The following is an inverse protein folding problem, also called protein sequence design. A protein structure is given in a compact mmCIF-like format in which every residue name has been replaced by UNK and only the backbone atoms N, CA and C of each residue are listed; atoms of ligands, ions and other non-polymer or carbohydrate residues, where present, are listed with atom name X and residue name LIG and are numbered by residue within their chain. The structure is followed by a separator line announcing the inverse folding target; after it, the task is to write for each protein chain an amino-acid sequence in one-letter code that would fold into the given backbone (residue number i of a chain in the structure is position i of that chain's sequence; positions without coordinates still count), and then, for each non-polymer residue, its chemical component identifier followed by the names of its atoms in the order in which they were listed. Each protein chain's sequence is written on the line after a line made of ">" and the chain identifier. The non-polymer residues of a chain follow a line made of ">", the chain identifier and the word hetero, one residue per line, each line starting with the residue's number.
data_IF_598764696531
#
_entry.id   IF_598764696531
#
_cell.length_a   1.000
_cell.length_b   1.000
_cell.length_c   1.000
_cell.angle_alpha   90.00
_cell.angle_beta   90.00
_cell.angle_gamma   90.00
#
_symmetry.space_group_name_H-M   'P 1'
#
loop_
_entity.id
_entity.type
_entity.pdbx_description
1 polymer ?
#
# COMPACT_ATOMS: atom_id res chain seq x y z
N UNK A 1 2.22 -7.84 -22.34
CA UNK A 1 3.43 -8.06 -22.03
C UNK A 1 4.38 -8.65 -23.37
N UNK A 2 4.24 -9.82 -23.85
CA UNK A 2 4.93 -10.89 -24.41
C UNK A 2 5.12 -10.38 -26.17
N UNK A 3 3.62 -9.54 -26.01
CA UNK A 3 3.40 -8.85 -27.41
C UNK A 3 4.35 -7.33 -27.74
N UNK A 4 3.81 -6.82 -26.83
CA UNK A 4 4.32 -5.20 -26.41
C UNK A 4 6.12 -5.24 -26.62
N UNK A 5 6.80 -6.37 -26.02
CA UNK A 5 8.24 -6.51 -25.60
C UNK A 5 8.44 -6.93 -26.77
N UNK A 6 7.50 -7.63 -28.15
CA UNK A 6 8.06 -8.29 -29.50
C UNK A 6 8.37 -6.76 -30.16
N UNK A 7 7.12 -5.99 -29.71
CA UNK A 7 7.46 -4.17 -30.46
C UNK A 7 8.10 -3.66 -29.71
N UNK A 8 9.46 -3.96 -29.38
CA UNK A 8 10.33 -3.03 -29.04
C UNK A 8 10.35 -2.08 -27.58
N UNK A 9 9.05 -2.41 -27.39
CA UNK A 9 8.94 -1.93 -26.00
C UNK A 9 9.06 -2.59 -24.41
N UNK A 10 9.84 -1.59 -24.10
CA UNK A 10 10.32 -1.96 -22.68
C UNK A 10 8.62 -1.58 -21.55
N UNK A 11 8.92 -2.55 -20.39
CA UNK A 11 7.60 -2.23 -19.38
C UNK A 11 8.48 -2.72 -18.41
N UNK A 12 7.26 -2.42 -17.11
CA UNK A 12 6.88 -3.41 -15.71
C UNK A 12 5.87 -3.91 -15.40
N UNK A 13 5.88 -5.69 -14.69
CA UNK A 13 4.83 -6.16 -14.72
C UNK A 13 4.61 -6.22 -13.24
N UNK A 14 4.16 -5.72 -12.55
CA UNK A 14 3.82 -5.82 -11.05
C UNK A 14 3.20 -7.15 -10.91
N UNK A 15 3.17 -8.09 -9.57
CA UNK A 15 2.61 -9.01 -9.14
C UNK A 15 2.75 -9.06 -7.65
N UNK A 16 1.69 -9.86 -6.49
CA UNK A 16 1.40 -9.61 -5.19
C UNK A 16 2.59 -10.59 -4.65
N UNK A 17 3.30 -11.64 -5.01
CA UNK A 17 4.68 -12.52 -4.45
C UNK A 17 4.95 -12.82 -5.74
N UNK A 18 5.99 -13.30 -4.91
CA UNK A 18 7.59 -13.54 -5.51
C UNK A 18 7.76 -14.55 -5.82
N UNK A 19 6.84 -16.00 -5.60
CA UNK A 19 6.72 -17.04 -6.56
C UNK A 19 5.58 -16.91 -8.05
N UNK A 20 4.95 -15.61 -7.71
CA UNK A 20 4.42 -15.31 -9.10
C UNK A 20 5.34 -14.40 -10.21
N UNK A 21 5.96 -13.58 -9.78
CA UNK A 21 7.39 -12.95 -10.36
C UNK A 21 8.19 -14.24 -11.40
N UNK A 22 8.80 -15.04 -10.66
CA UNK A 22 9.72 -16.32 -10.87
C UNK A 22 8.82 -17.06 -12.46
N UNK A 23 7.49 -17.03 -11.66
CA UNK A 23 6.47 -17.61 -13.03
C UNK A 23 6.07 -17.10 -13.63
N UNK A 24 6.06 -16.09 -13.93
CA UNK A 24 5.53 -14.99 -15.21
C UNK A 24 6.18 -14.63 -15.89
N UNK A 25 8.01 -14.52 -15.67
CA UNK A 25 9.06 -14.03 -15.96
C UNK A 25 9.58 -15.51 -16.75
N UNK A 26 9.20 -16.50 -16.38
CA UNK A 26 9.69 -18.01 -16.80
C UNK A 26 8.27 -17.99 -18.28
N UNK A 27 7.47 -17.22 -18.02
CA UNK A 27 6.23 -17.62 -18.60
C UNK A 27 6.69 -16.51 -20.21
N UNK A 28 6.49 -15.12 -19.90
CA UNK A 28 7.46 -14.53 -20.36
C UNK A 28 8.23 -14.75 -21.63
N UNK A 29 9.28 -15.67 -20.77
CA UNK A 29 10.43 -16.09 -21.57
C UNK A 29 10.12 -17.26 -22.38
N UNK A 30 9.16 -18.13 -22.12
CA UNK A 30 8.73 -19.20 -23.16
C UNK A 30 8.40 -19.12 -24.36
N UNK A 31 7.31 -17.43 -24.10
CA UNK A 31 6.86 -16.47 -24.98
C UNK A 31 7.74 -15.82 -26.19
N UNK A 32 8.88 -15.85 -25.85
CA UNK A 32 9.89 -14.96 -26.94
C UNK A 32 10.31 -14.05 -26.45
N UNK A 33 9.55 -13.59 -25.25
CA UNK A 33 10.15 -11.94 -24.43
C UNK A 33 11.47 -12.07 -23.72
N UNK A 34 12.65 -10.81 -23.77
CA UNK A 34 13.60 -10.74 -22.94
C UNK A 34 12.87 -10.25 -21.72
N UNK A 35 12.90 -11.33 -20.28
CA UNK A 35 12.40 -10.52 -18.93
C UNK A 35 12.90 -11.49 -18.50
N UNK A 36 12.48 -10.59 -17.13
CA UNK A 36 13.09 -11.59 -15.89
C UNK A 36 12.41 -10.61 -14.59
N UNK A 37 12.68 -12.01 -13.44
CA UNK A 37 12.47 -11.59 -12.17
C UNK A 37 12.78 -10.54 -11.32
N UNK A 38 12.00 -9.79 -10.49
CA UNK A 38 12.38 -9.22 -9.49
C UNK A 38 12.09 -8.87 -8.10
N UNK A 39 12.88 -9.26 -7.06
CA UNK A 39 12.34 -9.03 -5.47
C UNK A 39 13.13 -9.41 -4.79
N UNK A 40 12.90 -9.07 -3.32
CA UNK A 40 13.56 -8.84 -2.47
C UNK A 40 14.07 -10.45 -1.72
N UNK A 41 13.55 -11.24 -2.42
CA UNK A 41 13.96 -13.01 -2.12
C UNK A 41 15.38 -13.31 -3.12
N UNK A 42 15.80 -12.43 -3.89
CA UNK A 42 16.75 -12.66 -5.02
C UNK A 42 18.31 -11.69 -4.55
N UNK A 43 19.28 -13.03 -4.52
CA UNK A 43 20.48 -12.55 -4.63
C UNK A 43 20.71 -11.29 -4.45
N UNK A 44 21.35 -9.91 -4.07
CA UNK A 44 22.06 -8.85 -4.02
C UNK A 44 22.45 -8.37 -5.54
N UNK A 45 23.92 -9.27 -5.85
CA UNK A 45 23.95 -9.60 -7.21
C UNK A 45 23.25 -9.68 -8.76
N UNK A 46 22.27 -10.79 -8.34
CA UNK A 46 21.03 -11.42 -9.17
C UNK A 46 20.33 -9.94 -9.66
N UNK A 47 19.98 -8.65 -8.22
CA UNK A 47 19.14 -7.77 -8.14
C UNK A 47 19.70 -6.71 -9.48
N UNK A 48 21.17 -7.07 -9.13
CA UNK A 48 21.85 -5.78 -9.89
C UNK A 48 21.92 -6.03 -11.44
N UNK A 49 22.73 -7.19 -11.10
CA UNK A 49 22.46 -8.12 -13.40
C UNK A 49 21.11 -7.90 -13.83
N UNK A 50 19.79 -8.02 -13.75
CA UNK A 50 18.95 -7.80 -13.49
C UNK A 50 18.58 -6.03 -13.69
N UNK A 51 18.71 -4.96 -12.76
CA UNK A 51 18.61 -3.65 -13.03
C UNK A 51 19.61 -3.25 -14.08
N UNK A 52 20.55 -3.35 -13.93
CA UNK A 52 21.81 -3.34 -15.03
C UNK A 52 21.63 -3.60 -17.05
N UNK A 53 21.14 -5.00 -16.72
CA UNK A 53 20.31 -5.36 -18.38
C UNK A 53 19.13 -4.72 -18.51
N UNK A 54 17.99 -4.63 -17.40
CA UNK A 54 16.65 -3.61 -17.79
C UNK A 54 17.08 -2.07 -18.15
N UNK A 55 18.16 -1.24 -17.89
CA UNK A 55 18.67 -0.09 -18.20
C UNK A 55 19.58 -0.10 -19.53
N UNK A 56 19.56 -1.26 -19.96
CA UNK A 56 20.69 -1.43 -20.97
C UNK A 56 19.79 -1.44 -22.21
N UNK A 57 18.67 -2.33 -22.11
CA UNK A 57 17.56 -2.65 -22.91
C UNK A 57 17.69 -4.17 -23.00
N UNK A 58 18.88 -4.88 -22.86
CA UNK A 58 19.03 -6.65 -22.84
C UNK A 58 17.84 -7.30 -22.30
N UNK A 59 17.11 -6.58 -21.07
CA UNK A 59 15.97 -7.12 -20.50
C UNK A 59 15.13 -5.91 -21.04
N UNK A 60 13.61 -6.51 -21.75
CA UNK A 60 12.44 -5.59 -21.92
C UNK A 60 11.53 -5.50 -21.04
N UNK A 61 11.31 -7.03 -20.49
CA UNK A 61 10.77 -6.68 -19.38
C UNK A 61 10.73 -7.59 -18.17
N UNK A 62 10.62 -6.66 -17.06
CA UNK A 62 10.93 -6.65 -15.33
C UNK A 62 9.50 -7.25 -15.09
N UNK A 63 9.14 -8.34 -14.15
CA UNK A 63 8.40 -8.65 -13.59
C UNK A 63 8.87 -8.53 -11.91
N UNK A 64 8.09 -7.84 -11.47
CA UNK A 64 8.56 -7.34 -10.08
C UNK A 64 7.44 -7.01 -8.68
N UNK A 65 7.71 -7.72 -7.95
CA UNK A 65 6.93 -7.42 -6.31
C UNK A 65 6.86 -5.96 -6.12
N UNK A 66 6.44 -5.03 -5.52
CA UNK A 66 5.93 -3.79 -4.96
C UNK A 66 8.15 -3.30 -4.15
N UNK A 67 8.65 -4.42 -4.57
CA UNK A 67 10.00 -3.77 -4.36
C UNK A 67 11.27 -3.39 -5.29
N UNK A 68 10.42 -3.18 -6.17
CA UNK A 68 11.12 -2.41 -7.74
C UNK A 68 10.42 -1.04 -8.17
N UNK A 69 11.88 -0.15 -7.27
CA UNK A 69 10.99 1.34 -7.44
C UNK A 69 12.33 2.23 -6.78
N UNK A 70 13.08 2.33 -6.06
CA UNK A 70 14.34 3.24 -5.62
C UNK A 70 15.65 3.59 -6.53
N UNK A 71 15.51 3.22 -7.64
CA UNK A 71 16.59 3.64 -8.91
C UNK A 71 16.78 3.54 -10.29
N UNK A 72 15.24 2.62 -10.85
CA UNK A 72 15.46 2.33 -12.04
C UNK A 72 15.04 4.16 -12.73
N UNK A 73 15.86 4.63 -13.72
CA UNK A 73 16.01 5.96 -14.28
C UNK A 73 15.74 5.68 -15.91
N UNK A 74 15.06 4.86 -15.91
CA UNK A 74 14.47 4.51 -18.07
C UNK A 74 13.30 5.47 -17.99
N UNK A 75 13.48 6.67 -18.83
CA UNK A 75 12.64 7.37 -19.16
C UNK A 75 11.28 6.63 -20.07
N UNK A 76 11.49 5.92 -21.18
CA UNK A 76 11.14 5.35 -22.03
C UNK A 76 10.28 4.26 -21.87
N UNK A 77 9.53 3.82 -20.99
CA UNK A 77 9.08 3.05 -20.26
C UNK A 77 7.52 3.10 -21.12
N UNK A 78 7.21 2.42 -21.95
CA UNK A 78 5.74 2.24 -22.78
C UNK A 78 4.74 1.27 -21.75
N UNK A 79 5.16 0.97 -21.15
CA UNK A 79 3.92 0.34 -20.37
C UNK A 79 4.09 -0.36 -18.90
N UNK A 80 3.57 -0.10 -17.66
CA UNK A 80 3.08 -0.55 -16.68
C UNK A 80 2.19 -1.34 -16.08
N UNK A 81 1.95 -2.95 -16.09
CA UNK A 81 0.86 -3.71 -15.69
C UNK A 81 0.94 -4.06 -14.31
N UNK A 82 -0.26 -4.38 -13.83
CA UNK A 82 -0.46 -4.43 -12.47
C UNK A 82 -0.83 -6.33 -12.76
N UNK A 83 -0.52 -7.44 -12.82
CA UNK A 83 -1.41 -8.60 -12.73
C UNK A 83 -1.70 -8.99 -11.48
N UNK A 84 -1.64 -7.67 -10.51
CA UNK A 84 -2.36 -7.72 -8.94
C UNK A 84 -2.40 -6.53 -8.67
N UNK A 85 -3.33 -6.31 -7.85
CA UNK A 85 -4.09 -4.77 -7.62
C UNK A 85 -3.04 -4.52 -5.94
N UNK A 86 -1.94 -3.01 -6.44
CA UNK A 86 -1.16 -2.86 -5.02
C UNK A 86 -2.35 -3.07 -3.93
N UNK A 87 -1.55 -2.31 -2.74
CA UNK A 87 -1.99 -2.60 -1.69
C UNK A 87 -2.40 -1.26 -0.92
N UNK A 88 -2.57 -0.21 -2.11
CA UNK A 88 -3.08 1.17 -2.24
C UNK A 88 -2.66 2.14 -3.30
N UNK A 89 -3.77 3.39 -3.74
CA UNK A 89 -3.67 3.75 -4.55
C UNK A 89 -2.16 5.09 -4.91
N UNK A 90 -1.85 5.15 -3.46
CA UNK A 90 -0.17 5.52 -3.50
C UNK A 90 0.80 4.69 -4.18
N UNK A 91 0.64 3.56 -3.90
CA UNK A 91 1.66 2.57 -4.37
C UNK A 91 1.21 2.24 -6.10
N UNK A 92 -0.16 2.31 -6.42
CA UNK A 92 -0.17 1.87 -7.63
C UNK A 92 0.24 3.34 -8.91
N UNK A 93 -0.25 4.46 -8.12
CA UNK A 93 0.18 6.31 -8.99
C UNK A 93 1.66 6.25 -9.10
N UNK A 94 2.66 5.87 -7.64
CA UNK A 94 4.20 5.69 -8.36
C UNK A 94 4.25 4.79 -9.27
N UNK A 95 3.79 3.46 -9.03
CA UNK A 95 3.89 2.45 -10.26
C UNK A 95 3.74 2.73 -11.43
N UNK A 96 2.80 3.47 -11.97
CA UNK A 96 2.40 4.13 -13.06
C UNK A 96 3.29 4.93 -13.48
N UNK A 97 3.43 6.17 -12.81
CA UNK A 97 4.08 7.20 -12.84
C UNK A 97 5.77 6.84 -13.44
N UNK A 98 5.85 5.63 -13.47
CA UNK A 98 7.18 5.15 -14.11
C UNK A 98 7.28 5.17 -15.69
N UNK A 99 6.14 4.67 -16.63
CA UNK A 99 5.94 4.85 -17.64
C UNK A 99 6.06 6.35 -18.69
N UNK A 100 6.18 6.37 -19.35
CA UNK A 100 5.96 7.67 -20.09
C UNK A 100 6.81 9.22 -19.50
N UNK A 101 7.89 8.96 -19.14
CA UNK A 101 8.68 9.72 -18.47
C UNK A 101 9.28 10.97 -19.57
N UNK A 102 9.18 10.07 -20.92
CA UNK A 102 10.16 10.64 -21.85
C UNK A 102 8.43 11.60 -22.23
N UNK A 103 7.41 11.80 -21.84
CA UNK A 103 6.26 12.12 -22.61
C UNK A 103 5.82 11.96 -23.45
N UNK A 104 6.20 10.89 -24.07
CA UNK A 104 5.68 9.83 -24.72
C UNK A 104 4.62 8.81 -24.78
N UNK A 105 3.75 8.58 -25.65
CA UNK A 105 2.60 7.70 -24.85
C UNK A 105 3.06 5.94 -24.14
N UNK A 106 2.61 6.15 -23.07
CA UNK A 106 2.51 4.88 -22.50
C UNK A 106 1.01 4.51 -21.82
N UNK A 107 1.08 2.92 -21.41
CA UNK A 107 0.16 2.29 -21.07
C UNK A 107 0.29 1.77 -19.72
N UNK A 108 -0.60 1.99 -18.83
CA UNK A 108 -1.31 1.59 -17.40
C UNK A 108 -2.11 0.57 -17.50
N UNK A 109 -1.87 -0.60 -17.11
CA UNK A 109 -2.91 -1.71 -17.20
C UNK A 109 -3.60 -2.12 -15.44
N UNK A 110 -4.20 -2.18 -15.16
CA UNK A 110 -4.80 -3.29 -14.06
C UNK A 110 -5.52 -4.73 -14.16
N UNK A 111 -5.11 -5.73 -14.34
CA UNK A 111 -5.54 -6.81 -14.57
C UNK A 111 -6.44 -7.26 -13.08
N UNK A 112 -7.55 -6.43 -12.85
CA UNK A 112 -8.01 -6.65 -11.29
C UNK A 112 -9.03 -7.86 -11.40
N UNK A 113 -8.90 -8.31 -10.10
CA UNK A 113 -9.97 -9.60 -9.56
C UNK A 113 -10.62 -9.22 -8.15
N UNK A 114 -11.62 -9.16 -7.77
CA UNK A 114 -12.25 -8.75 -6.24
C UNK A 114 -11.15 -9.57 -5.14
N UNK A 115 -11.20 -11.00 -5.90
CA UNK A 115 -10.35 -11.72 -4.89
C UNK A 115 -8.77 -11.65 -4.54
N UNK A 116 -8.24 -10.66 -4.94
CA UNK A 116 -7.06 -10.15 -4.87
C UNK A 116 -6.88 -8.80 -4.02
N UNK A 117 -7.41 -8.09 -3.42
CA UNK A 117 -8.18 -7.61 -2.15
C UNK A 117 -8.21 -8.01 -0.76
N UNK A 118 -8.70 -9.29 -0.85
CA UNK A 118 -8.80 -10.29 -0.15
C UNK A 118 -7.64 -10.92 0.34
N UNK A 119 -6.60 -11.13 -0.91
CA UNK A 119 -4.80 -11.54 -0.20
C UNK A 119 -3.88 -10.44 -0.07
N UNK A 120 -4.09 -9.31 -0.16
CA UNK A 120 -3.32 -8.02 -0.32
C UNK A 120 -4.05 -7.75 1.69
N UNK A 121 -5.49 -7.85 1.87
CA UNK A 121 -5.89 -7.47 3.24
C UNK A 121 -5.50 -8.92 4.46
N UNK A 122 -5.66 -10.02 3.88
CA UNK A 122 -4.65 -10.88 4.84
C UNK A 122 -3.15 -10.77 4.82
N UNK A 123 -2.55 -10.34 3.97
CA UNK A 123 -1.14 -10.19 4.02
C UNK A 123 -0.66 -9.05 5.15
N UNK A 124 -1.53 -8.40 4.97
CA UNK A 124 -0.86 -6.68 5.35
C UNK A 124 -2.14 -6.51 6.70
N UNK A 125 -3.08 -7.04 7.25
CA UNK A 125 -4.50 -7.12 8.31
C UNK A 125 -4.10 -7.86 9.27
N UNK A 126 -3.23 -8.69 9.33
CA UNK A 126 -2.78 -9.15 10.22
C UNK A 126 -3.19 -9.31 12.18
N UNK A 127 -3.89 -9.89 13.06
CA UNK A 127 -3.87 -8.92 14.24
C UNK A 127 -3.06 -8.92 15.31
N UNK A 128 -3.32 -8.20 16.32
CA UNK A 128 -2.14 -8.13 17.37
C UNK A 128 -1.81 -9.39 17.98
N UNK A 129 -0.88 -9.74 18.11
CA UNK A 129 -0.53 -11.35 18.72
C UNK A 129 -0.60 -10.79 20.39
N UNK A 130 -2.04 -10.75 20.91
CA UNK A 130 -2.17 -10.52 22.45
C UNK A 130 -1.41 -10.96 23.53
N UNK A 131 -1.10 -12.42 23.40
CA UNK A 131 -0.58 -13.43 23.62
C UNK A 131 1.20 -12.94 23.84
N UNK A 132 1.60 -12.87 22.64
CA UNK A 132 2.84 -12.57 22.51
C UNK A 132 3.43 -11.20 23.25
N UNK A 133 2.34 -10.45 22.83
CA UNK A 133 2.38 -8.80 23.66
C UNK A 133 2.55 -8.84 24.92
N UNK A 134 1.51 -9.86 25.46
CA UNK A 134 1.52 -10.20 27.00
C UNK A 134 3.07 -11.17 27.74
N UNK A 135 3.16 -12.15 26.94
CA UNK A 135 4.62 -12.98 27.01
C UNK A 135 5.77 -12.41 27.23
N UNK A 136 6.28 -11.21 25.79
CA UNK A 136 7.14 -10.65 25.73
C UNK A 136 7.05 -9.24 27.03
N UNK A 137 6.47 -9.02 27.34
CA UNK A 137 6.08 -7.53 28.51
C UNK A 137 6.24 -8.33 29.79
N UNK A 138 6.22 -9.31 29.93
CA UNK A 138 6.52 -10.30 31.21
C UNK A 138 7.90 -10.53 31.42
N UNK A 139 8.03 -11.53 30.53
CA UNK A 139 9.53 -11.66 30.21
C UNK A 139 10.55 -10.68 30.80
N UNK A 140 10.18 -9.47 29.81
CA UNK A 140 11.21 -8.57 29.81
C UNK A 140 11.20 -7.34 31.49
N UNK A 141 9.67 -7.63 31.72
CA UNK A 141 9.88 -7.36 33.20
C UNK A 141 10.54 -7.89 34.37
N UNK A 142 10.64 -9.52 34.23
CA UNK A 142 10.89 -10.71 34.95
C UNK A 142 12.38 -10.32 35.17
N UNK A 143 12.96 -10.27 33.98
CA UNK A 143 14.47 -10.16 33.74
C UNK A 143 15.42 -8.91 34.76
N UNK A 144 16.08 -9.24 35.01
CA UNK A 144 17.51 -8.27 35.62
C UNK A 144 18.43 -7.66 34.69
N UNK A 145 17.68 -7.14 33.21
CA UNK A 145 18.16 -6.57 32.58
C UNK A 145 18.07 -6.69 31.06
N UNK A 146 18.30 -6.42 30.14
CA UNK A 146 17.96 -6.22 28.68
C UNK A 146 18.70 -8.02 28.03
N UNK A 147 17.47 -8.36 27.38
CA UNK A 147 17.31 -9.67 26.78
C UNK A 147 17.61 -9.34 25.48
N UNK A 148 18.70 -10.53 24.78
CA UNK A 148 18.93 -10.86 23.18
C UNK A 148 17.40 -11.35 22.82
N UNK A 149 17.55 -11.29 21.67
CA UNK A 149 17.00 -11.98 20.39
C UNK A 149 16.18 -13.40 20.98
N UNK A 150 17.26 -14.50 21.04
CA UNK A 150 17.04 -16.06 21.09
C UNK A 150 17.13 -15.84 22.98
N UNK A 151 17.17 -14.94 23.69
CA UNK A 151 17.01 -15.09 25.03
C UNK A 151 15.90 -15.26 25.38
N UNK A 152 15.08 -13.77 24.90
CA UNK A 152 13.26 -13.66 25.15
C UNK A 152 12.87 -14.54 24.11
N UNK A 153 13.06 -15.19 22.92
CA UNK A 153 12.66 -16.13 22.36
C UNK A 153 12.21 -17.73 23.54
N UNK A 154 12.98 -17.65 24.08
CA UNK A 154 13.30 -18.86 24.93
C UNK A 154 12.44 -18.67 26.37
N UNK A 155 12.92 -17.28 27.10
CA UNK A 155 11.85 -16.94 28.01
C UNK A 155 10.45 -16.63 27.84
N UNK A 156 10.04 -15.93 26.45
CA UNK A 156 8.47 -16.12 25.91
C UNK A 156 7.91 -17.13 25.49
N UNK A 157 8.86 -18.08 25.26
CA UNK A 157 7.91 -19.44 24.54
C UNK A 157 7.49 -19.31 23.15
N UNK A 158 8.12 -18.14 22.37
CA UNK A 158 7.22 -17.83 21.43
C UNK A 158 8.50 -18.02 19.62
N UNK A 159 7.37 -17.99 18.72
CA UNK A 159 8.77 -18.33 17.37
C UNK A 159 9.20 -17.24 16.74
N UNK A 160 10.53 -17.39 16.23
CA UNK A 160 10.94 -15.96 15.59
C UNK A 160 10.19 -14.63 15.15
N UNK A 161 9.11 -14.99 14.54
CA UNK A 161 8.32 -14.15 13.78
C UNK A 161 7.39 -13.71 14.79
N UNK A 162 6.71 -14.67 16.12
CA UNK A 162 5.86 -14.14 16.86
C UNK A 162 6.38 -13.16 17.61
N UNK A 163 7.70 -13.68 18.29
CA UNK A 163 8.75 -12.31 18.94
C UNK A 163 9.03 -10.91 18.38
N UNK A 164 9.61 -11.29 16.81
CA UNK A 164 9.70 -9.75 16.43
C UNK A 164 8.55 -8.78 15.72
N UNK A 165 7.21 -9.68 16.12
CA UNK A 165 6.29 -8.55 15.75
C UNK A 165 6.14 -8.33 17.39
N UNK A 166 5.85 -8.67 18.22
CA UNK A 166 5.30 -8.60 19.61
C UNK A 166 6.66 -7.15 20.11
N UNK A 167 7.83 -7.91 19.68
CA UNK A 167 8.91 -6.47 20.14
C UNK A 167 8.32 -5.21 19.50
N UNK A 168 8.42 -4.78 17.79
CA UNK A 168 8.62 -3.93 17.16
C UNK A 168 7.14 -2.96 17.74
N UNK A 169 5.66 -4.13 17.68
CA UNK A 169 4.58 -2.68 18.23
C UNK A 169 4.48 -2.90 19.79
N UNK A 170 5.15 -3.10 20.82
CA UNK A 170 5.54 -2.50 22.27
C UNK A 170 6.69 -1.84 22.18
N UNK A 171 7.64 -1.81 21.10
CA UNK A 171 8.95 -0.33 21.02
C UNK A 171 7.82 0.96 20.43
N UNK A 172 6.99 0.55 19.30
CA UNK A 172 6.26 1.55 18.85
C UNK A 172 5.40 2.58 19.54
N UNK A 173 5.00 2.01 20.65
CA UNK A 173 3.68 3.32 21.92
C UNK A 173 5.00 2.65 23.06
N UNK A 174 6.44 2.84 23.18
CA UNK A 174 6.92 3.08 23.98
C UNK A 174 7.28 2.53 25.07
N UNK A 175 6.64 1.14 25.27
CA UNK A 175 6.78 0.18 25.82
C UNK A 175 8.03 -0.71 26.07
N UNK A 176 8.57 -0.61 25.33
CA UNK A 176 10.27 -1.35 24.87
C UNK A 176 11.29 -0.19 24.41
N UNK A 177 12.55 -0.43 24.33
CA UNK A 177 13.96 0.43 24.04
C UNK A 177 14.69 -0.55 23.70
N UNK A 178 14.63 -0.34 22.10
CA UNK A 178 16.29 -1.15 21.87
C UNK A 178 17.09 -0.33 22.30
N UNK A 179 18.46 -1.15 22.86
CA UNK A 179 19.84 -1.30 23.78
C UNK A 179 21.22 -1.67 22.73
N UNK A 180 22.11 -1.69 23.56
CA UNK A 180 23.33 -1.91 22.55
C UNK A 180 23.09 -2.70 22.68
N UNK A 181 23.83 -3.43 21.10
CA UNK A 181 24.22 -4.99 20.58
C UNK A 181 22.72 -5.59 20.31
N UNK A 182 21.73 -4.28 19.95
CA UNK A 182 20.03 -5.35 19.73
C UNK A 182 19.61 -6.04 20.77
N UNK A 183 20.20 -5.50 22.18
CA UNK A 183 19.10 -6.19 23.05
C UNK A 183 18.20 -5.25 23.40
N UNK A 184 16.84 -5.90 24.34
CA UNK A 184 15.51 -5.22 24.26
C UNK A 184 15.59 -5.46 26.15
N UNK A 185 15.02 -3.66 26.11
CA UNK A 185 14.56 -3.60 27.59
C UNK A 185 13.39 -2.73 27.82
N UNK A 186 12.03 -3.29 28.57
CA UNK A 186 11.66 -2.65 29.35
C UNK A 186 11.53 -1.12 29.55
N UNK A 187 10.55 -0.11 29.49
CA UNK A 187 10.76 1.15 29.95
C UNK A 187 9.89 0.94 31.22
N UNK A 188 10.92 1.77 32.23
CA UNK A 188 10.14 1.81 33.83
C UNK A 188 8.65 2.53 33.44
N UNK A 189 7.64 2.01 34.80
CA UNK A 189 6.57 2.93 34.82
C UNK A 189 5.22 2.16 33.69
N UNK A 190 5.37 1.74 32.75
CA UNK A 190 4.21 1.35 32.10
C UNK A 190 3.72 0.16 31.88
N UNK A 191 4.00 -0.78 33.51
CA UNK A 191 2.74 -1.70 33.40
C UNK A 191 2.63 -3.17 31.87
N UNK A 192 1.83 -3.97 32.46
CA UNK A 192 2.26 -5.09 31.22
C UNK A 192 0.73 -5.01 30.83
N UNK A 193 -0.35 -4.10 31.40
CA UNK A 193 -1.61 -4.24 31.09
C UNK A 193 -1.39 -3.26 30.04
N UNK A 194 -1.10 -1.99 30.86
CA UNK A 194 -1.10 -0.51 29.70
C UNK A 194 -0.66 -0.95 27.88
N UNK A 195 0.51 -1.49 28.44
CA UNK A 195 1.43 -2.01 27.16
C UNK A 195 0.74 -2.98 26.40
N UNK A 196 0.25 -3.79 26.50
CA UNK A 196 -0.32 -4.68 25.80
C UNK A 196 -1.81 -3.59 25.37
N UNK A 197 -2.49 -3.04 25.75
CA UNK A 197 -3.90 -2.52 25.49
C UNK A 197 -3.16 -1.16 24.82
N UNK A 198 -2.67 -0.74 24.86
CA UNK A 198 -1.45 0.57 23.59
C UNK A 198 -1.34 -0.23 22.47
N UNK A 199 -0.75 -1.05 22.56
CA UNK A 199 -0.12 -2.16 21.32
C UNK A 199 -0.96 -2.56 20.59
N UNK A 200 -2.14 -3.09 20.73
CA UNK A 200 -3.30 -3.27 20.36
C UNK A 200 -4.02 -2.71 19.87
N UNK A 201 -4.31 -1.55 20.66
CA UNK A 201 -4.85 -0.48 19.64
C UNK A 201 -4.33 0.13 18.41
N UNK A 202 -2.84 0.33 18.50
CA UNK A 202 -1.94 0.69 17.72
C UNK A 202 -1.81 -0.44 16.57
N UNK A 203 -2.25 -1.28 17.13
CA UNK A 203 -2.09 -2.56 15.68
C UNK A 203 -4.11 -2.50 14.93
N UNK A 204 -4.73 -2.15 15.91
CA UNK A 204 -5.99 -2.20 14.87
C UNK A 204 -6.10 -0.60 14.65
N UNK A 205 -5.76 0.42 14.76
CA UNK A 205 -5.33 1.69 13.87
C UNK A 205 -5.01 1.43 12.40
N UNK A 206 -3.47 0.45 13.05
CA UNK A 206 -2.94 0.28 11.43
C UNK A 206 -3.58 -0.70 10.52
N UNK A 207 -4.14 -1.31 10.92
CA UNK A 207 -5.04 -2.36 10.12
C UNK A 207 -6.37 -1.63 9.77
N UNK A 208 -7.09 -0.37 10.63
CA UNK A 208 -7.99 0.43 9.95
C UNK A 208 -7.81 1.15 8.76
N UNK A 209 -6.80 1.83 8.80
CA UNK A 209 -5.77 2.60 7.95
C UNK A 209 -5.24 1.68 6.44
N UNK A 210 -5.02 0.64 6.67
CA UNK A 210 -4.63 -0.53 5.52
C UNK A 210 -5.83 -0.78 4.79
N UNK A 211 -7.18 -1.17 6.04
CA UNK A 211 -8.70 -1.61 4.99
C UNK A 211 -8.61 -0.37 4.47
N UNK A 212 -8.77 0.56 5.11
CA UNK A 212 -9.56 2.19 4.05
C UNK A 212 -8.74 2.07 2.87
N UNK A 213 -7.02 2.00 2.93
CA UNK A 213 -6.40 1.65 1.53
C UNK A 213 -6.82 1.10 -0.07
N UNK A 214 -7.24 -0.16 0.86
CA UNK A 214 -7.92 -0.90 0.27
C UNK A 214 -9.08 -1.05 -0.14
N UNK A 215 -10.10 -0.49 0.69
CA UNK A 215 -11.18 0.12 -0.03
C UNK A 215 -10.75 1.19 -1.22
N UNK A 216 -10.14 2.03 -1.03
CA UNK A 216 -9.90 3.12 -1.88
C UNK A 216 -9.54 2.62 -3.10
N UNK A 217 -8.39 1.81 -3.36
CA UNK A 217 -8.00 0.69 -4.18
C UNK A 217 -9.02 0.19 -5.15
N UNK A 218 -10.14 -0.51 -4.31
CA UNK A 218 -11.52 -1.15 -4.76
C UNK A 218 -11.94 0.03 -5.30
N UNK A 219 -12.35 0.86 -4.77
CA UNK A 219 -13.33 2.06 -5.13
C UNK A 219 -12.71 2.12 -6.97
N UNK A 220 -11.18 2.85 -7.29
CA UNK A 220 -10.70 2.85 -8.11
C UNK A 220 -11.04 1.79 -8.99
N UNK A 221 -10.86 0.29 -8.74
CA UNK A 221 -10.62 -0.56 -9.43
C UNK A 221 -12.29 -0.93 -10.10
N UNK A 222 -13.00 -0.31 -9.36
CA UNK A 222 -14.72 -1.00 -9.72
C UNK A 222 -15.37 0.39 -10.29
N UNK A 223 -14.79 1.32 -10.50
CA UNK A 223 -15.19 2.88 -10.78
C UNK A 223 -15.62 2.46 -12.14
N UNK A 224 -17.11 3.30 -11.97
CA UNK A 224 -17.53 3.68 -14.10
C UNK A 224 -17.48 4.86 -14.05
N UNK A 225 -16.41 6.03 -13.45
CA UNK A 225 -16.59 7.31 -13.99
C UNK A 225 -14.81 7.56 -14.63
N UNK A 226 -14.59 8.30 -14.66
CA UNK A 226 -13.18 8.47 -15.82
C UNK A 226 -12.09 7.89 -14.61
N UNK A 227 -11.43 7.05 -14.28
CA UNK A 227 -10.26 6.88 -13.85
C UNK A 227 -9.31 7.68 -13.74
N UNK A 228 -8.89 8.82 -14.55
CA UNK A 228 -7.41 10.14 -13.93
C UNK A 228 -8.52 10.74 -13.49
N UNK A 229 -9.81 11.18 -13.27
CA UNK A 229 -10.64 12.42 -12.26
C UNK A 229 -10.84 11.17 -10.77
N UNK A 230 -10.97 10.27 -10.89
CA UNK A 230 -10.95 9.35 -9.75
C UNK A 230 -9.72 9.50 -9.09
N UNK A 231 -8.34 9.15 -9.48
CA UNK A 231 -6.88 9.49 -8.92
C UNK A 231 -6.72 10.76 -8.78
N UNK A 232 -7.01 11.51 -9.51
CA UNK A 232 -6.58 12.88 -9.23
C UNK A 232 -7.54 13.19 -7.63
N UNK A 233 -8.40 13.09 -7.67
CA UNK A 233 -9.53 13.62 -6.42
C UNK A 233 -9.11 12.63 -5.57
N UNK A 234 -8.74 11.68 -5.46
CA UNK A 234 -7.56 10.62 -4.37
C UNK A 234 -6.80 11.52 -3.88
N UNK A 235 -5.77 12.37 -4.66
CA UNK A 235 -4.47 13.17 -4.19
C UNK A 235 -5.11 14.72 -3.64
N UNK A 236 -6.67 14.90 -3.62
CA UNK A 236 -6.91 16.26 -3.67
C UNK A 236 -6.87 17.29 -5.01
N UNK A 237 -6.65 16.74 -6.05
CA UNK A 237 -6.87 17.51 -7.54
C UNK A 237 -7.93 17.38 -7.88
N UNK A 238 -8.33 18.13 -8.59
CA UNK A 238 -9.71 18.53 -9.67
C UNK A 238 -9.32 17.97 -10.92
N UNK A 239 -10.11 17.62 -11.77
CA UNK A 239 -9.70 17.48 -13.40
C UNK A 239 -11.49 18.07 -13.46
N UNK A 240 -12.03 18.75 -14.08
CA UNK A 240 -13.40 18.96 -14.38
C UNK A 240 -14.26 17.77 -15.49
N UNK A 241 -13.28 17.78 -16.80
CA UNK A 241 -13.67 16.87 -17.58
C UNK A 241 -13.03 15.07 -17.41
N UNK A 242 -13.80 14.89 -17.98
CA UNK A 242 -13.40 13.54 -18.53
C UNK A 242 -12.37 13.20 -19.14
N UNK A 243 -10.94 12.52 -18.33
CA UNK A 243 -9.75 13.14 -19.10
C UNK A 243 -9.74 12.60 -21.12
N UNK A 244 -10.51 11.59 -21.51
CA UNK A 244 -10.39 10.82 -22.50
C UNK A 244 -9.37 10.31 -23.24
N UNK A 245 -8.72 9.50 -21.62
CA UNK A 245 -7.24 8.68 -22.23
C UNK A 245 -7.44 7.45 -21.00
N UNK A 246 -8.30 7.18 -20.92
CA UNK A 246 -8.67 6.44 -19.64
C UNK A 246 -9.99 5.12 -20.46
N UNK A 247 -9.62 3.76 -19.85
CA UNK A 247 -10.57 2.45 -20.12
C UNK A 247 -12.13 2.67 -20.13
N UNK A 248 -12.45 3.80 -19.24
CA UNK A 248 -13.92 4.65 -18.96
C UNK A 248 -14.31 5.30 -19.86
N UNK A 249 -13.66 6.29 -20.19
CA UNK A 249 -13.69 7.86 -21.28
C UNK A 249 -13.50 6.65 -22.70
N UNK A 250 -12.57 6.02 -22.87
CA UNK A 250 -12.84 5.39 -24.39
C UNK A 250 -14.04 4.50 -24.53
N UNK A 251 -14.72 3.65 -23.49
CA UNK A 251 -15.75 3.36 -23.47
C UNK A 251 -17.20 4.02 -23.73
N UNK A 252 -16.77 5.46 -23.54
CA UNK A 252 -17.82 5.83 -23.30
C UNK A 252 -19.05 6.27 -21.76
N UNK A 253 -18.76 5.32 -21.08
CA UNK A 253 -19.13 5.67 -19.55
C UNK A 253 -18.61 6.29 -18.44
N UNK A 254 -18.04 7.06 -18.99
CA UNK A 254 -16.61 7.52 -18.14
C UNK A 254 -18.72 9.15 -18.40
N UNK A 255 -19.17 9.33 -17.25
CA UNK A 255 -20.37 10.45 -17.43
C UNK A 255 -18.88 11.56 -16.65
N UNK A 256 -19.84 12.74 -16.83
CA UNK A 256 -18.95 14.03 -16.65
C UNK A 256 -19.33 14.08 -15.01
N UNK A 257 -18.45 13.91 -14.14
CA UNK A 257 -18.90 14.45 -12.78
C UNK A 257 -19.01 16.40 -12.90
N UNK A 258 -20.15 16.73 -12.40
CA UNK A 258 -20.43 18.35 -12.50
C UNK A 258 -19.30 18.57 -11.25
N UNK A 259 -18.58 19.31 -10.95
CA UNK A 259 -18.41 19.96 -9.58
C UNK A 259 -19.25 20.40 -9.03
N UNK A 260 -19.50 19.62 -7.99
CA UNK A 260 -20.81 19.77 -6.76
C UNK A 260 -20.01 21.58 -5.88
N UNK A 261 -21.25 22.05 -6.23
CA UNK A 261 -21.46 22.88 -5.24
C UNK A 261 -22.06 22.64 -3.91
N UNK A 262 -21.08 21.56 -3.42
CA UNK A 262 -21.23 21.49 -1.98
C UNK A 262 -20.74 21.95 -1.23
N UNK A 263 -21.07 21.56 0.71
CA UNK A 263 -20.98 22.38 1.56
C UNK A 263 -19.44 22.35 1.98
N UNK A 264 -18.44 21.37 1.50
CA UNK A 264 -17.64 20.86 1.77
C UNK A 264 -16.49 21.09 0.62
N UNK A 265 -15.17 21.79 0.75
CA UNK A 265 -14.02 22.37 -0.19
C UNK A 265 -13.22 21.08 0.09
N UNK A 266 -12.47 20.70 -1.38
CA UNK A 266 -11.20 19.94 -1.33
C UNK A 266 -10.30 20.57 -0.41
N UNK A 267 -9.64 19.76 0.49
CA UNK A 267 -8.46 20.10 1.10
C UNK A 267 -9.09 20.82 2.22
N UNK A 268 -10.01 20.50 2.80
CA UNK A 268 -10.42 21.63 3.98
C UNK A 268 -10.49 20.85 5.17
N UNK A 269 -9.99 21.14 6.20
CA UNK A 269 -9.86 20.14 7.32
C UNK A 269 -11.14 20.46 7.96
N UNK A 270 -11.64 18.87 8.69
CA UNK A 270 -12.72 18.64 9.12
C UNK A 270 -12.69 17.85 10.26
N UNK A 271 -13.05 18.01 11.74
CA UNK A 271 -13.27 17.07 12.69
C UNK A 271 -14.43 16.13 12.59
N UNK A 272 -14.42 15.00 13.64
CA UNK A 272 -15.63 13.64 13.65
C UNK A 272 -15.02 13.04 15.23
N UNK A 273 -15.74 13.07 15.69
CA UNK A 273 -15.76 13.06 17.35
C UNK A 273 -15.59 11.42 17.50
N UNK A 274 -15.81 10.20 16.62
CA UNK A 274 -14.77 9.06 16.93
C UNK A 274 -13.69 9.00 16.17
N UNK A 275 -12.96 9.56 14.87
CA UNK A 275 -12.03 9.37 14.04
C UNK A 275 -11.08 10.71 14.15
N UNK A 276 -11.53 11.77 14.73
CA UNK A 276 -10.65 12.55 15.08
C UNK A 276 -10.67 13.80 13.63
N UNK A 277 -9.54 14.48 13.51
CA UNK A 277 -9.48 15.31 12.72
C UNK A 277 -8.94 14.49 11.42
N UNK A 278 -9.42 15.29 10.03
CA UNK A 278 -9.88 14.67 9.03
C UNK A 278 -9.57 16.02 7.96
N UNK A 279 -9.05 15.42 6.64
CA UNK A 279 -9.10 16.61 5.30
C UNK A 279 -9.77 15.98 4.47
N UNK A 280 -10.39 16.67 3.80
CA UNK A 280 -11.61 16.44 2.36
C UNK A 280 -10.77 16.37 0.81
N UNK A 281 -10.50 14.83 0.76
CA UNK A 281 -10.00 14.22 -0.23
C UNK A 281 -10.56 14.66 -1.03
N UNK A 282 -12.07 13.71 -1.26
CA UNK A 282 -13.04 13.89 -2.67
C UNK A 282 -14.07 14.37 -2.57
N UNK A 283 -14.78 15.51 -3.45
CA UNK A 283 -16.32 15.90 -3.35
C UNK A 283 -17.26 15.36 -4.33
N UNK A 284 -18.06 14.64 -4.02
CA UNK A 284 -18.98 14.18 -5.14
C UNK A 284 -20.44 14.92 -4.95
N UNK A 285 -21.40 15.00 -6.13
CA UNK A 285 -22.87 15.44 -5.19
C UNK A 285 -23.32 14.42 -4.29
N UNK A 286 -23.44 13.56 -4.05
CA UNK A 286 -24.10 12.59 -3.05
C UNK A 286 -23.16 12.10 -1.87
N UNK A 287 -21.62 12.38 -2.03
CA UNK A 287 -20.56 11.83 -0.96
C UNK A 287 -19.52 12.75 -0.75
N UNK A 288 -19.14 12.72 0.03
CA UNK A 288 -17.66 13.03 0.18
C UNK A 288 -16.38 12.19 0.54
N UNK A 289 -15.27 11.97 0.34
CA UNK A 289 -14.27 11.12 1.34
C UNK A 289 -13.38 12.27 1.63
N UNK A 290 -13.08 11.59 2.95
CA UNK A 290 -11.97 12.57 4.27
C UNK A 290 -11.00 11.54 4.74
N UNK A 291 -9.91 11.87 4.26
CA UNK A 291 -8.52 11.00 5.14
C UNK A 291 -8.78 11.65 6.88
N UNK A 292 -8.59 10.33 7.75
CA UNK A 292 -8.75 10.88 9.13
C UNK A 292 -7.40 10.05 9.55
N UNK A 293 -7.03 10.82 10.83
CA UNK A 293 -5.25 10.14 11.10
C UNK A 293 -5.29 9.17 11.77
N UNK A 294 -6.72 8.75 12.56
CA UNK A 294 -6.67 7.30 13.39
C UNK A 294 -7.21 6.18 12.42
N UNK A 295 -8.14 6.45 11.39
CA UNK A 295 -8.78 5.60 10.57
C UNK A 295 -8.71 5.52 9.29
N UNK A 296 -7.92 6.39 8.40
CA UNK A 296 -7.80 6.71 7.21
C UNK A 296 -8.84 6.98 6.90
N UNK A 297 -9.43 6.59 5.22
CA UNK A 297 -10.34 7.21 4.33
C UNK A 297 -11.92 6.64 4.43
N UNK A 298 -12.40 7.72 4.32
CA UNK A 298 -13.64 7.19 4.87
C UNK A 298 -14.76 8.27 3.88
N UNK A 299 -15.77 7.17 3.49
CA UNK A 299 -16.68 7.83 2.34
C UNK A 299 -18.29 7.99 3.03
N UNK A 300 -18.51 9.43 2.80
CA UNK A 300 -19.83 9.50 3.61
C UNK A 300 -20.46 10.28 2.77
N UNK A 301 -21.98 9.94 3.02
CA UNK A 301 -22.63 10.67 2.31
C UNK A 301 -22.94 12.26 2.95
N UNK A 302 -23.10 13.41 1.66
CA UNK A 302 -23.20 14.85 1.99
C UNK A 302 -24.54 15.09 2.50
N UNK A 303 -25.47 14.19 2.07
CA UNK A 303 -27.05 14.33 3.44
C UNK A 303 -26.87 14.25 4.45
N UNK A 304 -26.36 13.31 4.74
CA UNK A 304 -25.98 12.20 6.46
C UNK A 304 -25.29 13.64 7.02
N UNK A 305 -23.95 14.01 6.95
CA UNK A 305 -23.14 14.51 7.02
C UNK A 305 -24.03 16.07 7.48
N UNK A 306 -24.84 16.83 5.91
CA UNK A 306 -24.80 18.01 6.70
C UNK A 306 -26.52 17.68 7.27
N UNK A 307 -27.11 16.93 7.43
CA UNK A 307 -28.65 16.60 8.14
C UNK A 307 -27.75 16.70 9.57
N UNK A 308 -26.82 16.07 10.29
CA UNK A 308 -26.42 15.50 11.30
C UNK A 308 -25.24 16.59 12.14
N UNK A 309 -24.73 17.24 11.51
CA UNK A 309 -23.46 17.63 11.95
C UNK A 309 -22.66 17.09 12.65
N UNK A 310 -22.35 16.01 12.01
CA UNK A 310 -20.95 14.91 12.77
C UNK A 310 -19.81 14.89 12.01
N UNK A 311 -19.60 16.14 11.33
CA UNK A 311 -18.62 16.70 10.43
C UNK A 311 -18.40 18.37 10.56
N UNK A 312 -17.49 18.71 11.80
CA UNK A 312 -17.48 20.53 12.04
C UNK A 312 -16.30 20.94 11.45
#
# INVERSE_FOLDING_TARGET
>A
AAALAADGHAGIVYVGRRVDADRLATELQRRGASAAPYHAGLAAARREEVHDAFGSDDVAVVVATSAFGMGIDKPDLRFVLHAAAPDSLDAYYQQIGRAGRDGEPATAELFYRPEDLHLQAFLTAARAPEDALRSVSKALRAADGPMGARELERAAGLSRTARTRAVNLLEQVGALRTVRRGKVAHVPGVSTADAVRAAVERAEEHQSLIRSRLEMMRGYSETTGCRRQFLLGYFGEHLSEPCGSCDRCEAGTARTRRASSGPFELEASVSHDEWGDGIVMAVEEDRITVLFEAVGYRTLSVEAVTSSGVLR
#
